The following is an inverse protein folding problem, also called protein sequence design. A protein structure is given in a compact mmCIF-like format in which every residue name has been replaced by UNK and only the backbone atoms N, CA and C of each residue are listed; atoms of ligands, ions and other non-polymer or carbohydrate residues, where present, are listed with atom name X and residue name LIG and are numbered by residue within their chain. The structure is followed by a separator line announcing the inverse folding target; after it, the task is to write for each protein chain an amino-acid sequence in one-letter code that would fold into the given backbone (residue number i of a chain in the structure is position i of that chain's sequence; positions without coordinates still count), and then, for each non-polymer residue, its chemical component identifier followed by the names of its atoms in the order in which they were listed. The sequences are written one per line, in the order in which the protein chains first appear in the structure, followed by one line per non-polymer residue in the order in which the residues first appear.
data_IF_113236865766
#
_entry.id   IF_113236865766
#
_cell.length_a   1.000
_cell.length_b   1.000
_cell.length_c   1.000
_cell.angle_alpha   90.00
_cell.angle_beta   90.00
_cell.angle_gamma   90.00
#
_symmetry.space_group_name_H-M   'P 1'
#
loop_
_entity.id
_entity.type
_entity.pdbx_description
1 polymer ?
#
# COMPACT_ATOMS: atom_id res chain seq x y z
N UNK A 1 -10.44 27.99 3.55
CA UNK A 1 -9.98 27.90 4.46
C UNK A 1 -8.27 27.15 3.92
N UNK A 2 -7.25 27.37 4.13
CA UNK A 2 -6.20 27.07 3.88
C UNK A 2 -5.69 25.39 4.40
N UNK A 3 -4.63 25.36 3.61
CA UNK A 3 -4.35 23.61 3.31
C UNK A 3 -2.63 23.51 3.13
N UNK A 4 -1.91 22.98 3.99
CA UNK A 4 -0.55 22.30 4.08
C UNK A 4 -0.45 21.15 3.63
N UNK A 5 -0.04 20.72 2.49
CA UNK A 5 0.26 19.05 2.18
C UNK A 5 1.50 18.96 2.35
N UNK A 6 1.83 17.68 2.91
CA UNK A 6 3.17 17.04 3.09
C UNK A 6 3.51 15.37 2.44
N UNK A 7 3.43 15.75 1.87
CA UNK A 7 3.39 14.10 0.91
C UNK A 7 4.43 13.09 1.57
N UNK A 8 4.14 12.55 1.05
CA UNK A 8 5.59 11.12 1.16
C UNK A 8 6.71 11.16 0.78
N UNK A 9 7.50 10.85 1.32
CA UNK A 9 9.06 11.70 1.43
C UNK A 9 9.57 10.24 -0.37
N UNK A 10 8.96 9.40 -0.53
CA UNK A 10 8.86 8.29 -1.20
C UNK A 10 9.13 8.49 -2.81
N UNK A 11 7.83 9.88 -2.92
CA UNK A 11 6.97 10.23 -3.85
C UNK A 11 6.87 11.46 -3.92
N UNK A 12 7.79 12.81 -3.83
CA UNK A 12 8.07 14.28 -3.86
C UNK A 12 7.58 14.97 -5.45
N UNK A 13 8.28 13.93 -6.05
CA UNK A 13 7.85 14.51 -7.58
C UNK A 13 7.00 14.72 -7.93
N UNK A 14 5.67 13.68 -7.74
CA UNK A 14 4.61 13.29 -7.68
C UNK A 14 3.42 15.05 -7.18
N UNK A 15 3.90 15.23 -5.97
CA UNK A 15 3.80 16.54 -5.06
C UNK A 15 3.62 17.10 -5.86
N UNK A 16 5.36 17.79 -5.99
CA UNK A 16 5.22 18.55 -6.75
C UNK A 16 4.61 18.93 -7.69
N UNK A 17 4.71 17.96 -8.84
CA UNK A 17 3.85 18.56 -9.93
C UNK A 17 2.36 18.70 -9.55
N UNK A 18 1.95 17.97 -8.65
CA UNK A 18 0.53 18.14 -8.18
C UNK A 18 0.20 19.90 -7.40
N UNK A 19 1.16 19.97 -6.96
CA UNK A 19 1.39 21.74 -6.66
C UNK A 19 1.52 22.65 -7.70
N UNK A 20 2.25 22.53 -8.29
CA UNK A 20 2.46 23.65 -9.81
C UNK A 20 1.60 23.51 -11.03
N UNK A 21 0.57 22.15 -10.74
CA UNK A 21 -0.41 22.61 -11.55
C UNK A 21 -1.82 23.51 -10.70
N UNK A 22 -1.98 23.44 -9.17
CA UNK A 22 -2.70 23.93 -8.49
C UNK A 22 -2.36 25.61 -8.58
N UNK A 23 -0.96 26.00 -8.63
CA UNK A 23 0.03 27.30 -8.71
C UNK A 23 -1.01 27.97 -9.68
N UNK A 24 -0.98 27.11 -11.01
CA UNK A 24 -1.24 27.57 -12.53
C UNK A 24 -2.84 27.83 -12.38
N UNK A 25 -3.45 27.29 -11.43
CA UNK A 25 -4.93 27.69 -11.34
C UNK A 25 -5.45 29.15 -10.83
N UNK A 26 -6.64 29.53 -10.97
CA UNK A 26 -6.77 30.84 -10.28
C UNK A 26 -7.09 30.48 -8.82
N UNK A 27 -6.59 29.45 -8.18
CA UNK A 27 -6.83 29.66 -6.66
C UNK A 27 -5.46 30.63 -5.95
N UNK A 28 -5.91 31.39 -4.70
CA UNK A 28 -4.97 32.82 -4.43
C UNK A 28 -4.11 32.20 -4.10
N UNK A 29 -2.83 32.67 -3.86
CA UNK A 29 -1.76 31.96 -2.88
C UNK A 29 -1.83 32.24 -1.42
N UNK A 30 -1.35 31.08 -1.18
CA UNK A 30 -1.42 30.96 0.63
C UNK A 30 -2.35 29.57 0.64
N UNK A 31 -3.29 29.35 -0.29
CA UNK A 31 -4.79 28.58 -0.03
C UNK A 31 -4.03 27.28 -0.28
N UNK A 32 -3.16 27.08 -0.44
CA UNK A 32 -2.63 25.14 -1.00
C UNK A 32 -1.12 25.70 -0.86
N UNK A 33 -0.35 24.91 -0.15
CA UNK A 33 0.68 25.15 0.32
C UNK A 33 1.19 23.72 0.52
N UNK A 34 2.76 23.20 -0.44
CA UNK A 34 3.03 22.20 -0.24
C UNK A 34 4.38 22.01 0.18
N UNK A 35 4.61 21.12 1.30
CA UNK A 35 5.96 21.60 2.29
C UNK A 35 6.52 20.04 1.98
N UNK A 36 7.65 20.04 1.60
CA UNK A 36 8.64 18.36 1.68
C UNK A 36 9.26 18.07 2.67
N UNK A 37 9.39 16.78 2.94
CA UNK A 37 10.13 16.71 4.36
C UNK A 37 9.80 14.82 4.91
N UNK A 38 10.68 14.83 5.73
CA UNK A 38 10.58 13.41 6.05
C UNK A 38 9.14 13.33 7.30
N UNK A 39 9.26 12.58 8.22
CA UNK A 39 7.92 11.92 9.49
C UNK A 39 8.28 13.08 10.26
N UNK A 40 9.47 13.72 10.54
CA UNK A 40 9.69 15.42 11.56
C UNK A 40 9.26 16.29 10.54
N UNK A 41 8.76 16.72 9.89
CA UNK A 41 8.14 17.67 9.14
C UNK A 41 6.70 17.34 9.55
N UNK A 42 6.20 16.21 9.04
CA UNK A 42 5.13 15.94 9.62
C UNK A 42 4.84 16.34 10.89
N UNK A 43 5.54 16.01 11.51
CA UNK A 43 5.05 15.48 13.27
C UNK A 43 5.08 17.50 14.02
N UNK A 44 6.17 18.09 13.02
CA UNK A 44 6.29 19.43 13.15
C UNK A 44 4.95 20.53 13.13
N UNK A 45 4.37 19.88 11.95
CA UNK A 45 3.12 20.27 11.73
C UNK A 45 1.85 19.72 12.30
N UNK A 46 1.78 18.74 12.69
CA UNK A 46 0.47 18.05 13.44
C UNK A 46 0.44 18.25 15.15
N UNK A 47 1.61 18.33 15.40
CA UNK A 47 1.96 19.21 16.41
C UNK A 47 1.80 20.97 16.77
N UNK A 48 1.83 21.60 15.48
CA UNK A 48 0.81 23.34 15.93
C UNK A 48 0.20 23.73 16.12
N UNK A 49 -0.45 24.93 17.36
CA UNK A 49 -1.75 25.15 17.61
C UNK A 49 -2.34 25.91 16.24
N UNK A 50 -1.47 25.61 15.45
CA UNK A 50 -2.33 26.73 13.95
C UNK A 50 -2.99 25.86 12.97
N UNK A 51 -3.09 24.42 13.73
CA UNK A 51 -3.82 23.50 12.74
C UNK A 51 -5.46 23.30 13.25
N UNK A 52 -6.41 23.72 12.52
CA UNK A 52 -7.76 23.26 12.68
C UNK A 52 -8.36 21.61 12.66
N UNK A 53 -7.55 21.44 11.60
CA UNK A 53 -8.01 20.12 11.23
C UNK A 53 -6.88 19.15 10.93
N UNK A 54 -7.23 17.73 10.85
CA UNK A 54 -5.94 17.03 10.30
C UNK A 54 -6.56 15.83 9.54
N UNK A 55 -5.91 15.49 7.84
CA UNK A 55 -6.69 14.45 7.56
C UNK A 55 -5.30 13.44 7.31
N UNK A 56 -5.27 12.22 7.57
CA UNK A 56 -3.94 11.26 7.67
C UNK A 56 -4.43 9.91 6.64
N UNK A 57 -3.16 10.29 5.44
CA UNK A 57 -2.97 8.73 4.89
C UNK A 57 -1.65 8.09 5.27
N UNK A 58 -1.95 6.95 5.96
CA UNK A 58 -0.60 6.04 6.11
C UNK A 58 -0.79 5.05 7.14
N UNK A 59 0.43 4.61 8.05
CA UNK A 59 0.39 3.54 8.84
C UNK A 59 -0.57 3.78 10.33
N UNK A 60 -0.96 2.60 10.67
CA UNK A 60 -2.01 2.77 12.17
C UNK A 60 -0.78 3.35 13.30
N UNK A 61 0.32 3.06 13.00
CA UNK A 61 1.38 3.15 14.04
C UNK A 61 1.15 5.10 14.08
N UNK A 62 1.49 5.19 12.92
CA UNK A 62 1.81 6.64 13.00
C UNK A 62 0.08 7.52 13.10
N UNK A 63 -0.56 7.10 12.44
CA UNK A 63 -1.95 7.78 13.09
C UNK A 63 -2.30 7.89 14.21
N UNK A 64 -2.15 6.60 15.28
CA UNK A 64 -2.44 6.54 16.22
C UNK A 64 -1.49 7.65 17.16
N UNK A 65 0.15 8.09 16.92
CA UNK A 65 0.68 8.97 17.36
C UNK A 65 0.26 10.66 17.01
N UNK A 66 -0.32 10.49 16.06
CA UNK A 66 -1.02 11.79 15.50
C UNK A 66 -2.81 12.40 16.35
N UNK A 67 -3.36 11.54 16.37
CA UNK A 67 -4.66 10.97 16.80
C UNK A 67 -3.83 11.53 18.46
N UNK A 68 -3.37 11.00 19.08
CA UNK A 68 -3.28 11.34 20.84
C UNK A 68 -2.62 12.86 20.41
N UNK A 69 -1.84 13.63 19.89
CA UNK A 69 -1.46 14.80 19.82
C UNK A 69 -2.46 15.83 19.59
N UNK A 70 -3.33 15.46 18.69
CA UNK A 70 -4.58 16.10 17.91
C UNK A 70 -5.66 16.35 19.14
N UNK A 71 -5.82 15.13 20.37
CA UNK A 71 -6.79 15.00 20.86
C UNK A 71 -6.30 16.45 22.03
N UNK A 72 -5.03 16.37 22.16
CA UNK A 72 -4.26 17.47 23.32
C UNK A 72 -5.00 19.01 22.86
N UNK A 73 -5.25 18.90 21.38
CA UNK A 73 -5.65 20.33 21.11
C UNK A 73 -7.09 20.36 20.59
N UNK A 74 -7.95 19.42 20.92
CA UNK A 74 -9.08 19.39 20.62
C UNK A 74 -9.16 19.50 18.84
N UNK A 75 -8.14 19.36 18.08
CA UNK A 75 -7.85 19.18 16.69
C UNK A 75 -8.31 18.40 15.75
N UNK A 76 -9.77 18.62 14.97
CA UNK A 76 -10.73 17.40 14.42
C UNK A 76 -9.55 16.78 13.19
N UNK A 77 -9.39 15.63 13.26
CA UNK A 77 -8.88 14.20 12.52
C UNK A 77 -9.71 13.24 11.79
N UNK A 78 -9.27 12.97 10.16
CA UNK A 78 -9.92 12.04 9.87
C UNK A 78 -8.48 11.12 9.59
N UNK A 79 -8.61 9.71 9.96
CA UNK A 79 -7.48 8.71 9.23
C UNK A 79 -7.97 7.66 8.44
N UNK A 80 -6.96 7.64 7.92
CA UNK A 80 -7.36 6.74 6.51
C UNK A 80 -5.72 5.66 6.47
N UNK A 81 -6.28 4.60 7.06
CA UNK A 81 -4.86 3.66 7.45
C UNK A 81 -4.99 2.50 6.44
N UNK A 82 -4.24 1.08 6.33
CA UNK A 82 -3.93 0.35 6.19
C UNK A 82 -4.81 -0.89 7.48
N UNK A 83 -5.10 -1.48 6.79
CA UNK A 83 -5.96 -2.95 6.69
C UNK A 83 -5.71 -4.34 6.02
N UNK A 84 -6.67 -5.18 6.49
CA UNK A 84 -6.32 -6.52 6.68
C UNK A 84 -7.47 -7.14 5.79
N UNK A 85 -7.71 -6.85 4.39
CA UNK A 85 -8.81 -6.97 3.60
C UNK A 85 -9.28 -8.45 2.88
N UNK A 86 -10.31 -9.04 3.43
CA UNK A 86 -10.28 -10.12 2.89
C UNK A 86 -11.15 -10.15 1.71
N UNK A 87 -10.76 -11.20 1.47
CA UNK A 87 -11.90 -11.48 -0.07
C UNK A 87 -12.58 -13.33 0.23
N UNK A 88 -13.89 -12.84 0.41
CA UNK A 88 -14.61 -13.97 0.50
C UNK A 88 -14.94 -15.08 -0.73
N UNK A 89 -14.68 -16.59 -0.76
CA UNK A 89 -15.32 -17.19 -1.74
C UNK A 89 -16.16 -18.23 -1.37
N UNK A 90 -17.14 -18.17 -1.91
CA UNK A 90 -18.26 -18.80 -1.48
C UNK A 90 -18.14 -20.19 -2.29
N UNK A 91 -19.21 -21.18 -1.81
CA UNK A 91 -19.17 -22.50 -2.42
C UNK A 91 -19.83 -22.62 -4.41
N UNK A 92 -20.37 -21.75 -4.55
CA UNK A 92 -21.12 -20.95 -5.68
C UNK A 92 -20.59 -20.04 -6.58
N UNK A 93 -19.31 -19.70 -5.83
CA UNK A 93 -18.55 -18.64 -6.73
C UNK A 93 -17.75 -19.27 -8.05
N UNK A 94 -18.03 -18.43 -8.77
CA UNK A 94 -17.23 -18.79 -10.50
C UNK A 94 -16.00 -18.84 -9.84
N UNK A 95 -14.88 -19.63 -10.11
CA UNK A 95 -13.49 -20.03 -9.63
C UNK A 95 -12.54 -18.61 -10.51
N UNK A 96 -12.58 -19.01 -11.82
CA UNK A 96 -12.27 -18.53 -13.01
C UNK A 96 -12.03 -16.78 -12.76
N UNK A 97 -13.44 -16.05 -12.17
CA UNK A 97 -13.38 -14.91 -11.80
C UNK A 97 -12.67 -14.48 -10.85
N UNK A 98 -13.07 -15.50 -9.75
CA UNK A 98 -12.82 -15.08 -7.73
C UNK A 98 -11.16 -15.18 -7.72
N UNK A 99 -10.39 -16.30 -9.20
CA UNK A 99 -8.72 -16.23 -9.25
C UNK A 99 -8.34 -14.64 -9.68
N UNK A 100 -9.36 -14.40 -10.68
CA UNK A 100 -9.19 -13.00 -11.00
C UNK A 100 -9.41 -11.79 -10.37
N UNK A 101 -9.85 -11.68 -9.43
CA UNK A 101 -10.13 -10.76 -8.61
C UNK A 101 -9.24 -10.77 -7.43
N UNK A 102 -9.04 -12.23 -6.70
CA UNK A 102 -7.40 -12.52 -6.06
C UNK A 102 -6.15 -12.01 -6.34
N UNK A 103 -5.93 -12.08 -7.79
CA UNK A 103 -4.84 -11.56 -8.25
C UNK A 103 -4.63 -9.98 -8.47
N UNK A 104 -5.79 -9.76 -9.10
CA UNK A 104 -6.15 -7.83 -9.26
C UNK A 104 -5.86 -7.24 -7.62
N UNK A 105 -6.42 -7.88 -7.06
CA UNK A 105 -6.70 -7.60 -5.42
C UNK A 105 -5.44 -7.35 -4.61
N UNK A 106 -4.84 -8.86 -4.51
CA UNK A 106 -3.47 -9.17 -3.39
C UNK A 106 -1.99 -8.33 -4.72
N UNK A 107 -2.12 -8.65 -5.73
CA UNK A 107 -0.25 -8.22 -6.33
C UNK A 107 -0.47 -7.34 -7.21
N UNK A 108 -1.66 -6.57 -8.09
CA UNK A 108 -1.44 -5.61 -8.74
C UNK A 108 -1.22 -3.79 -8.15
N UNK A 109 -0.20 -3.55 -8.32
CA UNK A 109 0.39 -2.78 -7.53
C UNK A 109 1.23 -2.43 -6.29
N UNK A 110 1.66 -4.20 -6.22
CA UNK A 110 2.70 -4.71 -5.69
C UNK A 110 2.04 -4.89 -4.29
N UNK A 111 0.67 -5.01 -4.45
CA UNK A 111 -0.11 -5.20 -3.19
C UNK A 111 0.00 -3.78 -2.35
N UNK A 112 0.35 -3.17 -2.41
CA UNK A 112 0.91 -1.75 -2.23
C UNK A 112 -0.07 -0.25 -1.75
N UNK A 113 -1.40 -1.00 -1.36
CA UNK A 113 -2.80 -0.22 -1.69
C UNK A 113 -3.64 -0.67 -0.52
N UNK A 114 -4.36 0.82 0.19
CA UNK A 114 -4.83 0.42 1.59
C UNK A 114 -6.07 -0.62 1.50
N UNK A 115 -6.95 -0.87 0.25
CA UNK A 115 -7.55 -1.63 -0.52
C UNK A 115 -7.13 -3.10 -0.96
N UNK A 116 -6.14 -3.40 -0.98
CA UNK A 116 -5.25 -4.67 -0.94
C UNK A 116 -5.64 -5.84 -0.16
N UNK A 117 -6.41 -6.88 -1.42
CA UNK A 117 -6.56 -7.95 -0.16
C UNK A 117 -5.61 -8.78 0.25
N UNK A 118 -5.12 -9.02 1.43
CA UNK A 118 -4.27 -9.79 2.02
C UNK A 118 -4.83 -10.91 2.88
N UNK A 119 -6.29 -11.32 2.44
CA UNK A 119 -6.87 -12.55 3.54
C UNK A 119 -7.53 -13.19 2.36
N UNK A 120 -7.56 -14.63 1.86
CA UNK A 120 -8.38 -15.40 1.21
C UNK A 120 -8.99 -16.06 2.33
N UNK A 121 -10.69 -16.03 2.63
CA UNK A 121 -11.05 -16.99 3.09
C UNK A 121 -12.60 -17.47 1.99
N UNK A 122 -11.89 -18.67 1.86
CA UNK A 122 -12.51 -19.62 0.75
C UNK A 122 -13.15 -20.80 1.01
N UNK A 123 -14.28 -21.11 1.00
CA UNK A 123 -15.12 -21.91 1.24
C UNK A 123 -14.51 -23.59 1.19
N UNK A 124 -14.88 -24.75 2.15
CA UNK A 124 -13.89 -25.71 1.91
C UNK A 124 -13.98 -26.52 0.55
N UNK A 125 -15.31 -26.62 -0.08
CA UNK A 125 -15.59 -27.35 -1.20
C UNK A 125 -14.83 -27.04 -2.51
N UNK A 126 -14.55 -25.72 -2.28
CA UNK A 126 -13.95 -25.23 -3.54
C UNK A 126 -12.38 -24.69 -3.01
N UNK A 127 -11.90 -25.05 -2.21
CA UNK A 127 -10.91 -24.78 -1.98
C UNK A 127 -9.63 -25.16 -2.66
N UNK A 128 -9.70 -26.15 -2.98
CA UNK A 128 -8.75 -27.07 -3.41
C UNK A 128 -8.55 -26.55 -5.22
N UNK A 129 -9.62 -26.65 -6.07
CA UNK A 129 -9.65 -26.13 -7.20
C UNK A 129 -9.18 -24.55 -7.29
N UNK A 130 -9.35 -23.74 -6.39
CA UNK A 130 -9.25 -22.23 -6.27
C UNK A 130 -7.94 -22.08 -6.32
N UNK A 131 -6.80 -22.72 -4.83
CA UNK A 131 -5.48 -22.74 -4.88
C UNK A 131 -4.93 -23.12 -5.82
N UNK A 132 -5.17 -24.22 -6.61
CA UNK A 132 -4.10 -24.73 -7.87
C UNK A 132 -4.58 -23.90 -8.95
N UNK A 133 -5.71 -23.18 -9.00
CA UNK A 133 -6.19 -22.30 -10.16
C UNK A 133 -4.88 -20.84 -9.95
N UNK A 134 -5.42 -20.59 -8.65
CA UNK A 134 -4.40 -19.08 -7.98
C UNK A 134 -2.64 -19.33 -8.14
N UNK A 135 -2.30 -20.11 -7.66
CA UNK A 135 -1.40 -20.92 -7.66
C UNK A 135 -0.68 -20.76 -9.15
N UNK A 136 -1.35 -21.22 -10.04
CA UNK A 136 -0.32 -21.46 -11.42
C UNK A 136 -0.93 -19.85 -11.89
N UNK A 137 -1.82 -19.21 -11.76
CA UNK A 137 -1.68 -17.75 -12.61
C UNK A 137 -0.88 -17.14 -11.46
N UNK A 138 -0.71 -17.08 -10.35
CA UNK A 138 0.34 -15.97 -10.17
C UNK A 138 1.75 -16.34 -10.24
N UNK A 139 1.90 -18.05 -11.05
CA UNK A 139 3.25 -18.16 -11.00
C UNK A 139 3.57 -17.67 -12.79
N UNK A 140 2.19 -17.23 -13.50
CA UNK A 140 2.52 -16.48 -14.78
C UNK A 140 2.74 -15.23 -14.22
N UNK A 141 2.25 -14.46 -13.39
CA UNK A 141 2.82 -13.06 -12.72
C UNK A 141 4.29 -11.92 -13.26
N UNK A 142 4.09 -11.35 -14.29
CA UNK A 142 5.04 -10.92 -14.75
C UNK A 142 6.21 -9.85 -13.61
N UNK A 143 6.81 -10.01 -12.87
CA UNK A 143 7.19 -8.87 -11.85
C UNK A 143 8.76 -8.43 -12.60
N UNK A 144 8.43 -6.87 -13.10
CA UNK A 144 9.53 -6.14 -13.32
C UNK A 144 9.41 -4.59 -13.07
N UNK A 145 10.20 -3.88 -13.81
CA UNK A 145 9.88 -2.57 -13.67
C UNK A 145 8.99 -1.71 -14.10
N UNK A 146 8.28 -0.51 -13.49
CA UNK A 146 6.79 -0.41 -13.56
C UNK A 146 6.60 0.19 -14.95
N UNK A 147 7.61 0.55 -15.75
CA UNK A 147 7.38 1.30 -17.04
C UNK A 147 7.37 -0.17 -18.19
N UNK A 148 8.13 -1.09 -18.16
CA UNK A 148 8.71 -2.03 -18.84
C UNK A 148 7.11 -2.49 -18.93
N UNK A 149 6.69 -2.60 -20.43
CA UNK A 149 5.57 -3.11 -20.95
C UNK A 149 5.70 -4.85 -20.85
N UNK A 150 4.75 -5.02 -20.10
CA UNK A 150 4.20 -6.32 -19.80
C UNK A 150 3.94 -6.44 -18.41
N UNK A 151 5.14 -5.69 -17.31
CA UNK A 151 4.92 -5.74 -16.05
C UNK A 151 3.52 -5.68 -15.59
N UNK A 152 3.39 -6.59 -14.67
CA UNK A 152 2.00 -6.66 -14.63
C UNK A 152 2.27 -6.31 -12.43
N UNK A 153 3.72 -6.74 -11.83
CA UNK A 153 4.17 -6.25 -10.62
C UNK A 153 5.54 -5.53 -10.62
N UNK A 154 5.43 -4.65 -10.34
CA UNK A 154 6.74 -3.61 -9.66
C UNK A 154 7.44 -4.06 -8.59
N UNK A 155 8.52 -3.07 -8.31
CA UNK A 155 9.00 -3.62 -6.83
C UNK A 155 8.39 -2.62 -5.63
N UNK A 156 9.26 -3.51 -4.44
CA UNK A 156 8.62 -3.05 -3.29
C UNK A 156 9.13 -1.71 -2.96
N UNK A 157 8.21 -0.54 -2.80
CA UNK A 157 8.41 1.05 -2.48
C UNK A 157 10.03 1.20 -1.79
N UNK A 158 10.37 0.23 -0.48
CA UNK A 158 11.69 0.70 -0.47
C UNK A 158 12.12 -0.28 0.36
N UNK A 159 13.61 0.01 0.76
CA UNK A 159 14.46 -1.11 1.61
C UNK A 159 13.78 -1.88 2.55
N UNK A 160 13.39 -0.69 3.54
CA UNK A 160 12.89 -0.82 4.67
C UNK A 160 11.29 -1.36 4.77
N UNK A 161 10.76 -1.81 3.10
CA UNK A 161 9.03 -2.06 3.09
C UNK A 161 10.01 -3.39 2.72
N UNK A 162 10.67 -3.76 1.79
CA UNK A 162 11.41 -5.19 1.70
C UNK A 162 12.14 -5.76 2.37
N UNK A 163 12.92 -5.35 3.54
CA UNK A 163 12.86 -5.89 4.43
C UNK A 163 11.86 -6.51 5.54
N UNK A 164 11.13 -5.72 6.18
CA UNK A 164 10.11 -5.85 6.74
C UNK A 164 8.99 -7.31 5.66
N UNK A 165 8.49 -7.39 4.31
CA UNK A 165 8.04 -8.07 3.65
C UNK A 165 9.24 -9.42 3.83
N UNK A 166 10.04 -9.50 3.92
CA UNK A 166 11.04 -10.75 4.30
C UNK A 166 11.34 -11.49 5.54
N UNK A 167 11.26 -10.63 6.36
CA UNK A 167 10.72 -11.06 7.68
C UNK A 167 9.46 -11.38 8.52
N UNK A 168 8.37 -10.98 7.79
CA UNK A 168 6.79 -11.49 7.67
C UNK A 168 6.64 -12.81 6.56
N UNK A 169 7.62 -13.01 5.76
CA UNK A 169 7.80 -14.28 4.97
C UNK A 169 8.03 -15.46 5.99
N UNK A 170 9.68 -14.74 6.61
CA UNK A 170 10.05 -15.92 7.60
C UNK A 170 9.12 -16.41 8.81
N UNK A 171 8.75 -15.47 9.31
CA UNK A 171 7.20 -15.62 10.20
C UNK A 171 6.61 -16.56 9.49
N UNK A 172 5.70 -16.15 8.72
CA UNK A 172 4.39 -17.19 8.27
C UNK A 172 5.15 -18.47 7.29
N UNK A 173 6.41 -18.78 7.34
CA UNK A 173 6.51 -20.19 6.88
C UNK A 173 7.09 -21.11 8.88
N UNK A 174 7.10 -19.79 9.35
CA UNK A 174 6.81 -20.66 11.41
C UNK A 174 5.38 -21.43 11.61
N UNK A 175 4.71 -19.95 10.97
CA UNK A 175 3.22 -20.32 11.48
C UNK A 175 2.40 -20.91 10.56
N UNK A 176 2.60 -21.07 9.34
CA UNK A 176 1.45 -21.55 8.49
C UNK A 176 2.51 -22.22 7.17
N UNK A 177 1.85 -22.63 6.01
CA UNK A 177 2.13 -23.69 4.64
C UNK A 177 2.75 -22.49 3.84
N UNK A 178 3.89 -22.64 3.24
CA UNK A 178 3.99 -21.63 2.15
C UNK A 178 3.49 -22.52 1.29
N UNK A 179 2.49 -21.99 0.22
CA UNK A 179 1.79 -22.40 -0.74
C UNK A 179 2.62 -21.82 -2.10
N UNK A 180 3.81 -20.72 -2.68
CA UNK A 180 3.87 -20.13 -3.47
C UNK A 180 4.89 -18.30 -3.04
N UNK A 181 6.18 -18.39 -3.33
CA UNK A 181 7.37 -17.88 -3.58
C UNK A 181 7.96 -17.54 -2.63
N UNK A 182 7.70 -16.06 -2.13
CA UNK A 182 8.61 -15.73 -0.64
C UNK A 182 10.11 -14.94 -1.02
N UNK A 183 10.99 -15.78 -2.19
CA UNK A 183 11.73 -15.11 -2.94
C UNK A 183 12.24 -13.79 -3.21
N UNK A 184 13.70 -12.97 -2.99
CA UNK A 184 14.04 -12.03 -3.96
C UNK A 184 14.10 -12.83 -5.13
N UNK A 185 13.54 -11.56 -6.46
CA UNK A 185 13.74 -11.45 -7.91
C UNK A 185 14.86 -10.60 -8.16
N UNK A 186 16.15 -11.24 -8.82
CA UNK A 186 17.25 -10.17 -9.01
C UNK A 186 16.52 -9.74 -10.80
N UNK A 187 16.98 -8.45 -10.98
CA UNK A 187 16.56 -8.14 -12.40
C UNK A 187 18.03 -7.00 -12.99
N UNK A 188 17.66 -6.93 -14.17
CA UNK A 188 18.82 -6.27 -14.97
C UNK A 188 18.45 -4.36 -14.49
N UNK A 189 17.70 -4.35 -13.81
CA UNK A 189 17.67 -3.30 -13.02
C UNK A 189 17.04 -2.95 -11.86
N UNK A 190 17.60 -1.77 -11.35
CA UNK A 190 17.66 -1.08 -10.52
C UNK A 190 16.15 -1.62 -9.64
N UNK A 191 16.41 -1.98 -8.25
CA UNK A 191 14.87 -1.98 -7.64
C UNK A 191 14.77 -2.86 -6.28
N UNK A 192 13.55 -3.01 -5.53
CA UNK A 192 13.43 -4.17 -4.44
C UNK A 192 12.50 -5.12 -5.02
N UNK A 193 12.78 -6.14 -6.06
CA UNK A 193 11.71 -7.23 -6.39
C UNK A 193 11.75 -8.70 -5.67
N UNK A 194 10.29 -8.70 -5.29
CA UNK A 194 10.37 -10.13 -4.91
C UNK A 194 8.94 -11.05 -5.60
N UNK A 195 8.95 -12.26 -5.57
CA UNK A 195 8.06 -12.93 -6.06
C UNK A 195 6.42 -12.71 -5.17
N UNK A 196 5.69 -12.63 -5.59
CA UNK A 196 4.38 -12.41 -5.03
C UNK A 196 4.54 -13.65 -3.93
N UNK A 197 3.72 -13.75 -2.59
CA UNK A 197 3.69 -14.62 -1.71
C UNK A 197 2.66 -15.28 -1.18
N UNK A 198 2.03 -16.25 -1.26
CA UNK A 198 1.16 -17.08 -0.88
C UNK A 198 1.42 -18.09 0.36
N UNK A 199 0.52 -18.04 1.52
CA UNK A 199 0.43 -19.00 2.71
C UNK A 199 -0.64 -19.11 2.57
#
# INVERSE_FOLDING_TARGET
NSVVLKPSEIVPACASAFAEIIHQSDLPDGVFNCVQGSGNVGQIITNSKNIDGISFTGSVRTGNHIAQNAMKNMVKIQMEMGSKNALVILNDANIETAVQCAINGAFFGTGQKCTASSRLIVHEKVYKKFIERLIKSISALKVGHALKEGSQMGPVSSESQLKSNLDYVEKGKNEAKLAYGGNLINLDTPGHFMEPTLF
#
